data_IF_015910234780
#
_entry.id   IF_015910234780
#
_cell.length_a   1.000
_cell.length_b   1.000
_cell.length_c   1.000
_cell.angle_alpha   90.00
_cell.angle_beta   90.00
_cell.angle_gamma   90.00
#
_symmetry.space_group_name_H-M   'P 1'
#
loop_
_entity.id
_entity.type
_entity.pdbx_description
1 polymer ?
#
# COMPACT_ATOMS: atom_id res chain seq x y z
N UNK A 1 -6.76 2.95 15.67
CA UNK A 1 -6.29 3.87 14.92
C UNK A 1 -7.19 4.10 13.71
N UNK A 2 -6.57 2.58 13.05
CA UNK A 2 -7.69 2.30 11.96
C UNK A 2 -9.21 2.15 12.53
N UNK A 3 -10.17 2.67 11.33
CA UNK A 3 -11.66 2.52 11.57
C UNK A 3 -12.46 4.15 11.62
N UNK A 4 -13.73 4.14 11.48
CA UNK A 4 -14.50 4.90 11.93
C UNK A 4 -14.77 5.86 12.73
N UNK A 5 -14.66 7.32 12.64
CA UNK A 5 -14.37 8.41 13.88
C UNK A 5 -15.78 9.11 13.79
N UNK A 6 -16.39 9.50 14.71
CA UNK A 6 -16.95 10.88 14.69
C UNK A 6 -16.51 12.01 14.82
N UNK A 7 -17.22 13.06 14.27
CA UNK A 7 -16.52 14.37 14.26
C UNK A 7 -16.99 15.17 15.99
N UNK A 8 -16.88 15.65 16.52
CA UNK A 8 -15.25 16.29 16.67
C UNK A 8 -14.33 14.97 17.48
N UNK A 9 -13.13 14.72 17.11
CA UNK A 9 -12.16 13.90 17.83
C UNK A 9 -11.21 14.70 17.76
N UNK A 10 -10.36 13.55 18.93
CA UNK A 10 -9.03 13.68 18.82
C UNK A 10 -8.29 12.24 19.43
N UNK A 11 -6.86 11.93 18.18
CA UNK A 11 -6.79 10.85 18.03
C UNK A 11 -5.33 10.86 18.07
N UNK A 12 -4.25 10.15 19.38
CA UNK A 12 -2.95 10.16 19.45
C UNK A 12 -2.72 8.81 19.75
N UNK A 13 -2.03 8.62 18.56
CA UNK A 13 -0.98 7.01 18.54
C UNK A 13 0.49 7.24 17.75
N UNK A 14 1.25 6.39 18.01
CA UNK A 14 2.78 6.11 17.18
C UNK A 14 3.39 7.23 16.74
N UNK A 15 2.97 9.18 17.42
CA UNK A 15 3.90 9.95 17.23
C UNK A 15 3.09 10.62 16.35
N UNK A 16 1.35 10.23 15.59
CA UNK A 16 0.37 10.96 14.72
C UNK A 16 -0.66 11.66 15.81
N UNK A 17 -0.73 12.87 15.80
CA UNK A 17 -1.43 13.02 16.28
C UNK A 17 -2.55 13.62 15.36
N UNK A 18 -3.82 13.30 15.26
CA UNK A 18 -5.21 13.91 14.31
C UNK A 18 -6.62 14.49 15.09
N UNK A 19 -6.46 15.74 14.57
CA UNK A 19 -7.82 16.41 15.46
C UNK A 19 -8.68 16.97 14.61
N UNK A 20 -10.31 16.74 14.93
CA UNK A 20 -11.31 17.85 14.54
C UNK A 20 -11.63 18.34 15.36
N UNK A 21 -11.98 19.77 15.56
CA UNK A 21 -12.56 20.63 16.51
C UNK A 21 -13.71 21.41 15.61
N UNK A 22 -14.61 21.82 16.25
CA UNK A 22 -15.22 22.98 15.42
C UNK A 22 -14.52 24.39 16.03
N UNK A 23 -14.43 25.45 15.52
CA UNK A 23 -14.15 26.54 15.18
C UNK A 23 -15.03 27.51 14.74
N UNK A 24 -15.83 28.63 15.09
CA UNK A 24 -16.51 29.77 14.13
C UNK A 24 -17.71 28.92 13.37
N UNK A 25 -18.43 28.20 14.01
CA UNK A 25 -19.31 27.41 12.78
C UNK A 25 -18.99 26.69 11.57
N UNK A 26 -17.44 26.17 11.91
CA UNK A 26 -16.59 25.38 10.61
C UNK A 26 -15.91 24.15 11.90
N UNK A 27 -15.47 23.08 10.97
CA UNK A 27 -14.58 22.41 11.22
C UNK A 27 -13.40 22.52 11.19
N UNK A 28 -12.27 22.37 12.20
CA UNK A 28 -10.74 22.24 11.51
C UNK A 28 -10.42 20.88 11.95
N UNK A 29 -9.43 20.26 10.69
CA UNK A 29 -8.55 19.04 10.90
C UNK A 29 -7.08 19.57 11.00
N UNK A 30 -6.83 18.98 12.36
CA UNK A 30 -5.37 19.31 11.94
C UNK A 30 -4.87 18.13 12.01
N UNK A 31 -3.59 17.43 11.83
CA UNK A 31 -2.45 16.60 12.22
C UNK A 31 -0.93 17.30 12.27
N UNK A 32 -0.65 16.09 13.61
CA UNK A 32 0.76 16.42 13.85
C UNK A 32 1.53 15.02 13.93
N UNK A 33 2.67 15.30 13.07
CA UNK A 33 3.63 14.06 12.35
C UNK A 33 5.04 14.21 12.11
N UNK A 34 5.70 13.18 12.28
CA UNK A 34 7.32 13.34 12.35
C UNK A 34 7.57 13.56 10.59
N UNK A 35 6.45 13.52 9.61
CA UNK A 35 6.74 14.88 8.32
C UNK A 35 6.25 16.27 8.77
N UNK A 36 5.71 16.68 9.73
CA UNK A 36 5.54 17.70 9.88
C UNK A 36 3.94 17.93 9.84
N UNK A 37 2.97 19.18 10.44
CA UNK A 37 2.08 19.71 10.82
C UNK A 37 1.20 20.02 8.96
N UNK A 38 -0.22 19.47 9.76
CA UNK A 38 -1.20 19.98 8.40
C UNK A 38 -2.27 20.59 9.16
N UNK A 39 -2.44 21.28 8.45
CA UNK A 39 -4.47 22.23 8.78
C UNK A 39 -5.18 22.44 7.57
N UNK A 40 -6.90 22.09 7.96
CA UNK A 40 -7.33 22.18 6.96
C UNK A 40 -8.67 22.74 7.76
N UNK A 41 -9.35 23.64 7.13
CA UNK A 41 -10.87 23.92 7.40
C UNK A 41 -11.55 23.23 6.40
N UNK A 42 -12.86 22.16 6.97
CA UNK A 42 -13.85 21.67 6.92
C UNK A 42 -14.65 22.58 6.94
N UNK A 43 -15.90 22.84 5.78
CA UNK A 43 -17.06 23.49 5.69
C UNK A 43 -18.23 22.58 5.76
N UNK A 44 -18.05 21.79 7.37
CA UNK A 44 -19.39 20.83 7.53
C UNK A 44 -19.68 21.04 8.74
N UNK A 45 -20.80 21.05 9.00
CA UNK A 45 -21.75 21.13 10.29
C UNK A 45 -21.22 19.29 11.62
N UNK A 46 -20.65 18.23 10.43
CA UNK A 46 -20.71 17.00 11.48
C UNK A 46 -20.25 16.44 10.13
N UNK A 47 -20.10 14.90 10.43
CA UNK A 47 -19.49 13.85 9.47
C UNK A 47 -18.60 13.07 10.32
N UNK A 48 -17.85 12.08 9.68
CA UNK A 48 -17.11 11.08 9.65
C UNK A 48 -15.74 10.91 9.12
N UNK A 49 -15.54 10.63 9.95
CA UNK A 49 -13.97 10.38 9.26
C UNK A 49 -13.37 8.76 9.22
N UNK A 50 -13.22 8.12 8.24
CA UNK A 50 -12.47 6.84 7.75
C UNK A 50 -10.75 7.01 7.74
N UNK A 51 -10.00 6.12 9.13
CA UNK A 51 -8.58 6.51 9.00
C UNK A 51 -8.53 5.06 8.60
N UNK A 52 -7.83 4.80 7.54
CA UNK A 52 -7.27 3.04 7.14
C UNK A 52 -5.94 3.45 6.43
N UNK A 53 -5.41 2.33 6.31
CA UNK A 53 -4.04 2.09 5.71
C UNK A 53 -4.09 2.56 3.81
N UNK A 54 -3.73 2.99 2.88
CA UNK A 54 -3.85 3.05 1.78
C UNK A 54 -2.39 2.80 1.21
N UNK A 55 -2.50 2.92 -0.25
CA UNK A 55 -1.59 1.98 -0.99
C UNK A 55 -0.19 3.35 -1.15
N UNK A 56 1.08 2.74 -0.65
CA UNK A 56 2.36 3.35 -0.37
C UNK A 56 2.87 4.31 -1.44
N UNK A 57 2.04 4.97 -2.07
CA UNK A 57 2.42 5.76 -3.11
C UNK A 57 2.46 7.24 -3.08
N UNK A 58 1.22 8.00 -2.22
CA UNK A 58 0.79 9.42 -1.90
C UNK A 58 1.81 10.18 -1.93
N UNK A 59 2.81 9.44 -0.21
CA UNK A 59 3.57 10.38 -0.22
C UNK A 59 5.53 9.93 0.01
N UNK A 60 6.00 11.29 -0.99
CA UNK A 60 5.67 12.81 -0.14
C UNK A 60 5.16 13.47 -1.30
N UNK A 61 5.00 12.71 -2.82
CA UNK A 61 3.94 12.80 -4.01
C UNK A 61 3.72 11.99 -4.64
N UNK A 62 2.68 11.62 -5.02
CA UNK A 62 1.74 10.87 -6.22
C UNK A 62 2.70 10.43 -7.40
N UNK A 63 3.73 10.08 -7.91
CA UNK A 63 4.85 10.47 -8.95
C UNK A 63 4.64 9.05 -9.95
N UNK A 64 3.93 8.14 -9.44
CA UNK A 64 4.34 7.22 -9.79
C UNK A 64 2.89 5.88 -9.29
N UNK A 65 2.36 5.13 -10.74
CA UNK A 65 1.27 4.02 -9.93
C UNK A 65 2.00 2.65 -9.23
N UNK A 66 3.73 2.90 -9.89
CA UNK A 66 4.42 1.36 -9.75
C UNK A 66 5.31 1.40 -8.36
N UNK A 67 5.15 0.00 -7.64
CA UNK A 67 6.10 -0.08 -6.26
C UNK A 67 6.88 -1.05 -6.75
N UNK A 68 7.86 -0.91 -6.05
CA UNK A 68 9.16 -2.45 -6.25
C UNK A 68 9.40 -2.63 -4.93
N UNK A 69 9.62 -3.62 -4.68
CA UNK A 69 10.22 -4.38 -3.60
C UNK A 69 11.45 -5.11 -4.12
N UNK A 70 12.65 -4.90 -3.52
CA UNK A 70 13.78 -5.01 -3.59
C UNK A 70 14.05 -6.41 -2.54
N UNK A 71 14.33 -7.63 -3.01
CA UNK A 71 14.76 -8.40 -1.95
C UNK A 71 15.90 -8.76 -1.60
N UNK A 72 16.26 -8.86 -0.13
CA UNK A 72 17.33 -8.55 0.06
C UNK A 72 18.43 -9.56 0.15
N UNK A 73 17.83 -10.68 0.28
CA UNK A 73 17.98 -11.98 -0.44
C UNK A 73 17.39 -12.60 -2.06
N UNK A 74 18.08 -12.93 -2.36
CA UNK A 74 17.61 -13.75 -3.77
C UNK A 74 16.54 -14.62 -3.12
N UNK A 75 15.76 -15.08 -4.21
CA UNK A 75 14.68 -16.41 -3.95
C UNK A 75 15.02 -17.30 -5.11
N UNK A 76 14.86 -18.47 -5.19
CA UNK A 76 15.22 -19.42 -6.02
C UNK A 76 14.00 -20.20 -6.24
N UNK A 77 13.42 -20.66 -7.06
CA UNK A 77 12.23 -21.18 -7.55
C UNK A 77 12.70 -21.99 -8.61
N UNK A 78 12.01 -23.42 -8.33
CA UNK A 78 11.79 -24.81 -9.38
C UNK A 78 11.23 -24.92 -10.21
N UNK A 79 11.75 -25.07 -11.35
CA UNK A 79 10.47 -25.27 -12.59
C UNK A 79 9.50 -26.18 -12.15
N UNK A 80 8.17 -25.33 -13.05
CA UNK A 80 6.80 -26.11 -12.39
C UNK A 80 6.39 -25.98 -11.43
N UNK A 81 7.36 -25.70 -10.50
CA UNK A 81 6.56 -25.17 -9.08
C UNK A 81 5.64 -23.99 -8.51
N UNK A 82 5.08 -23.67 -7.34
CA UNK A 82 4.48 -22.83 -6.87
C UNK A 82 4.81 -22.78 -5.40
N UNK A 83 5.09 -21.85 -4.79
CA UNK A 83 6.32 -21.35 -3.61
C UNK A 83 5.30 -20.29 -2.80
N UNK A 84 5.38 -19.96 -1.66
CA UNK A 84 4.60 -19.04 -0.79
C UNK A 84 5.97 -18.30 -0.24
N UNK A 85 5.85 -17.17 -0.21
CA UNK A 85 7.03 -15.95 0.62
C UNK A 85 6.16 -14.76 1.09
N UNK A 86 6.97 -14.50 2.47
CA UNK A 86 6.14 -12.76 2.64
C UNK A 86 7.23 -11.72 3.02
N UNK A 87 6.94 -10.94 2.23
CA UNK A 87 7.51 -9.38 2.37
C UNK A 87 6.98 -8.42 3.02
N UNK A 88 7.29 -7.77 3.74
CA UNK A 88 7.29 -6.16 3.69
C UNK A 88 6.55 -5.45 2.88
N UNK A 89 5.92 -4.25 3.25
CA UNK A 89 6.15 -3.15 2.65
C UNK A 89 5.56 -1.76 3.48
N UNK A 90 6.44 -0.57 3.29
CA UNK A 90 5.90 0.37 4.09
C UNK A 90 4.59 1.17 3.62
N UNK A 91 3.60 1.01 5.23
CA UNK A 91 2.57 1.69 5.23
C UNK A 91 2.05 3.02 4.90
N UNK A 92 1.11 3.81 4.01
CA UNK A 92 0.64 5.03 3.95
C UNK A 92 -1.13 4.92 4.64
N UNK A 93 -0.80 6.08 5.55
CA UNK A 93 -2.31 6.14 6.48
C UNK A 93 -3.09 7.33 5.38
N UNK A 94 -4.29 7.04 4.98
CA UNK A 94 -4.89 7.76 4.34
C UNK A 94 -6.09 8.55 5.43
N UNK A 95 -6.74 9.71 5.93
CA UNK A 95 -7.46 10.11 6.32
C UNK A 95 -8.65 10.71 5.34
N UNK A 96 -9.65 10.21 5.37
CA UNK A 96 -11.07 10.52 4.45
C UNK A 96 -11.98 10.87 5.28
N UNK A 97 -12.65 11.92 4.30
CA UNK A 97 -14.08 11.97 5.62
C UNK A 97 -14.95 11.90 4.44
N UNK A 98 -16.37 11.20 5.46
CA UNK A 98 -17.36 10.85 4.66
C UNK A 98 -18.52 11.66 3.96
N UNK A 99 -18.68 11.73 2.56
CA UNK A 99 -20.03 12.63 2.06
C UNK A 99 -21.18 11.59 1.99
N UNK A 100 -22.50 12.14 1.87
CA UNK A 100 -23.55 11.25 1.55
C UNK A 100 -23.20 10.16 0.97
N UNK A 101 -22.21 9.96 -0.40
CA UNK A 101 -22.74 8.84 -1.37
C UNK A 101 -21.09 8.54 -2.05
N UNK A 102 -20.44 9.16 -1.03
CA UNK A 102 -18.76 8.61 -1.15
C UNK A 102 -17.63 9.55 -0.35
N UNK A 103 -16.81 8.89 -0.12
CA UNK A 103 -15.36 9.41 0.61
C UNK A 103 -14.56 10.18 0.14
N UNK A 104 -13.87 11.47 0.27
CA UNK A 104 -12.88 12.03 0.13
C UNK A 104 -11.66 12.06 0.84
N UNK A 105 -10.88 12.40 0.06
CA UNK A 105 -9.57 12.00 0.78
C UNK A 105 -8.89 13.23 1.60
N UNK A 106 -8.58 13.75 2.76
CA UNK A 106 -8.81 14.70 3.46
C UNK A 106 -7.47 15.18 3.43
N UNK A 107 -6.38 14.20 3.79
CA UNK A 107 -5.25 13.79 4.52
C UNK A 107 -4.49 12.69 3.91
N UNK A 108 -3.11 11.94 3.90
CA UNK A 108 -2.12 10.98 3.74
C UNK A 108 -1.18 11.59 4.62
N UNK A 109 -0.74 10.74 5.46
CA UNK A 109 0.73 10.73 6.69
C UNK A 109 1.25 9.23 6.38
N UNK A 110 2.44 9.44 6.25
CA UNK A 110 3.62 7.93 6.49
C UNK A 110 4.53 8.12 7.49
N UNK A 111 4.58 7.01 8.31
CA UNK A 111 5.90 6.68 8.71
C UNK A 111 7.19 6.40 8.35
N UNK A 112 7.00 5.76 7.23
CA UNK A 112 8.23 5.07 6.34
C UNK A 112 8.27 6.64 5.23
N UNK A 113 9.65 6.92 5.13
CA UNK A 113 10.11 7.56 3.74
C UNK A 113 10.33 6.45 2.79
N UNK A 114 9.59 6.45 1.40
CA UNK A 114 10.33 5.74 0.61
C UNK A 114 11.13 6.33 -0.14
N UNK A 115 12.06 5.63 -0.89
CA UNK A 115 12.81 6.36 -2.53
C UNK A 115 11.90 6.37 -3.44
N UNK A 116 12.91 6.99 -4.44
CA UNK A 116 12.42 6.52 -6.04
C UNK A 116 13.35 5.58 -5.97
N UNK A 117 12.86 5.09 -7.66
CA UNK A 117 14.16 3.88 -8.01
C UNK A 117 13.81 3.57 -9.75
N UNK A 118 14.46 3.52 -10.21
CA UNK A 118 13.71 2.85 -11.90
C UNK A 118 13.95 1.52 -12.41
N UNK A 119 12.99 1.08 -12.33
CA UNK A 119 12.64 -0.14 -13.03
C UNK A 119 12.86 -0.33 -14.55
N UNK A 120 13.86 -0.71 -14.89
CA UNK A 120 14.24 -1.15 -16.20
C UNK A 120 15.22 0.04 -16.85
N UNK A 121 15.94 0.23 -17.86
CA UNK A 121 16.71 0.77 -18.62
C UNK A 121 16.90 2.48 -18.45
N UNK A 122 17.56 2.76 -18.76
CA UNK A 122 17.60 4.72 -18.64
C UNK A 122 17.10 5.12 -19.82
N UNK A 123 16.39 4.19 -20.76
CA UNK A 123 15.56 4.66 -22.22
C UNK A 123 13.86 4.44 -22.10
N UNK A 124 14.03 3.29 -21.32
CA UNK A 124 12.47 2.86 -21.40
C UNK A 124 12.18 2.44 -19.84
N UNK A 125 13.16 2.70 -18.67
CA UNK A 125 12.13 2.25 -17.64
C UNK A 125 10.98 2.92 -16.64
N UNK A 126 10.49 2.29 -15.70
CA UNK A 126 9.65 3.18 -15.11
C UNK A 126 10.15 3.68 -13.67
N UNK A 127 9.75 4.62 -13.99
CA UNK A 127 10.02 4.94 -12.12
C UNK A 127 9.13 4.30 -11.26
N UNK A 128 9.51 4.46 -10.16
CA UNK A 128 9.02 3.42 -8.90
C UNK A 128 8.88 3.94 -7.44
N UNK A 129 8.41 3.68 -6.75
CA UNK A 129 8.67 3.89 -5.38
C UNK A 129 9.61 2.68 -4.77
N UNK A 130 10.53 3.10 -4.29
CA UNK A 130 11.37 1.74 -3.68
C UNK A 130 11.16 1.04 -2.24
N UNK A 131 11.10 0.05 -1.88
CA UNK A 131 11.32 -0.44 -0.48
C UNK A 131 12.11 -2.08 -1.07
N UNK A 132 13.07 -1.83 0.42
CA UNK A 132 13.81 -2.98 0.55
C UNK A 132 13.25 -3.97 1.50
N UNK A 133 13.05 -5.29 1.24
CA UNK A 133 12.31 -6.66 2.02
C UNK A 133 13.07 -7.31 2.53
N UNK A 134 13.77 -7.97 3.24
CA UNK A 134 14.16 -9.56 3.71
C UNK A 134 12.40 -10.10 3.36
N UNK A 135 12.99 -11.67 2.77
CA UNK A 135 11.99 -12.61 2.19
C UNK A 135 11.63 -13.53 3.83
N UNK A 136 11.11 -13.61 4.07
CA UNK A 136 10.10 -14.66 5.17
C UNK A 136 9.02 -15.58 4.69
N UNK A 137 9.69 -16.67 5.51
CA UNK A 137 8.72 -17.97 5.02
C UNK A 137 7.82 -18.18 5.40
N UNK A 138 7.64 -17.49 6.65
CA UNK A 138 6.56 -17.04 7.53
C UNK A 138 5.85 -15.85 7.76
N UNK A 139 4.61 -15.71 8.35
CA UNK A 139 4.11 -13.97 8.10
C UNK A 139 5.31 -13.36 9.33
N UNK A 140 5.95 -11.99 9.14
CA UNK A 140 6.89 -11.97 10.01
C UNK A 140 5.91 -10.37 10.84
N UNK A 141 6.64 -10.11 12.05
CA UNK A 141 6.11 -9.44 12.72
C UNK A 141 6.47 -7.55 11.69
N UNK A 142 5.06 -6.95 12.09
CA UNK A 142 5.50 -5.91 11.16
C UNK A 142 4.13 -4.71 11.90
N UNK A 143 4.54 -3.67 12.44
CA UNK A 143 3.76 -2.13 13.27
C UNK A 143 3.21 -2.05 12.43
N UNK A 144 1.91 -2.03 12.58
CA UNK A 144 0.94 -2.05 11.57
C UNK A 144 0.81 -0.56 10.94
N UNK A 145 1.54 0.61 11.23
CA UNK A 145 1.29 1.72 11.09
C UNK A 145 3.00 2.17 10.64
N UNK A 146 3.63 1.34 10.56
CA UNK A 146 5.31 1.34 9.72
C UNK A 146 4.79 0.62 8.66
N UNK A 147 4.89 -0.67 8.57
CA UNK A 147 5.00 -1.63 7.68
C UNK A 147 4.12 -2.51 7.58
N UNK A 148 3.25 -3.19 6.71
CA UNK A 148 2.97 -4.73 6.25
C UNK A 148 3.28 -5.43 5.33
N UNK A 149 2.47 -6.46 5.35
CA UNK A 149 2.72 -7.91 4.68
C UNK A 149 1.97 -8.18 4.05
N UNK A 150 3.03 -8.03 2.40
CA UNK A 150 2.50 -9.07 1.31
C UNK A 150 2.87 -10.35 1.51
N UNK A 151 1.52 -11.46 1.23
CA UNK A 151 2.15 -12.91 1.06
C UNK A 151 1.98 -12.72 0.08
N UNK A 152 3.23 -13.56 -0.86
CA UNK A 152 3.24 -13.64 -2.56
C UNK A 152 3.19 -15.04 -2.89
N UNK A 153 2.13 -15.19 -3.64
CA UNK A 153 2.30 -16.64 -3.98
C UNK A 153 3.38 -16.65 -5.20
N UNK A 154 4.37 -17.09 -5.51
CA UNK A 154 5.40 -17.47 -6.52
C UNK A 154 5.09 -18.79 -7.54
N UNK A 155 4.77 -18.85 -9.20
CA UNK A 155 4.57 -19.43 -9.68
C UNK A 155 5.17 -19.50 -10.89
N UNK A 156 6.69 -20.60 -10.71
CA UNK A 156 7.38 -20.83 -12.01
C UNK A 156 6.53 -21.72 -12.75
N UNK A 157 6.12 -20.99 -13.78
CA UNK A 157 5.25 -21.25 -14.63
C UNK A 157 6.46 -22.42 -16.17
N UNK A 158 7.68 -21.97 -16.05
CA UNK A 158 9.16 -22.32 -16.61
C UNK A 158 9.01 -23.74 -16.38
N UNK A 159 10.36 -24.29 -17.10
CA UNK A 159 10.99 -25.52 -17.02
C UNK A 159 12.56 -25.23 -16.36
N UNK A 160 12.57 -23.73 -16.21
CA UNK A 160 14.21 -24.01 -15.43
C UNK A 160 13.99 -23.22 -13.92
N UNK A 161 15.27 -23.30 -13.22
CA UNK A 161 15.35 -22.57 -12.15
C UNK A 161 15.38 -21.55 -12.43
N UNK A 162 14.40 -20.17 -11.42
CA UNK A 162 14.77 -18.72 -11.82
C UNK A 162 14.83 -18.37 -10.62
N UNK A 163 15.91 -16.99 -10.34
CA UNK A 163 15.88 -16.33 -9.56
C UNK A 163 15.51 -15.03 -9.89
N UNK A 164 14.79 -14.69 -8.50
CA UNK A 164 13.82 -13.63 -8.13
C UNK A 164 14.68 -12.62 -7.22
N UNK A 165 14.82 -11.51 -7.57
CA UNK A 165 15.80 -10.34 -6.50
C UNK A 165 14.23 -9.33 -6.84
N UNK A 166 13.46 -9.05 -6.93
CA UNK A 166 12.26 -7.96 -6.80
C UNK A 166 10.98 -8.53 -7.24
N UNK A 167 10.04 -7.47 -6.93
CA UNK A 167 8.29 -7.81 -7.32
C UNK A 167 8.06 -5.76 -7.76
N UNK A 168 7.75 -6.04 -8.45
CA UNK A 168 7.08 -4.93 -9.22
C UNK A 168 5.76 -4.65 -9.25
N UNK A 169 4.87 -4.03 -8.25
CA UNK A 169 3.66 -4.36 -7.97
C UNK A 169 2.63 -2.51 -8.60
N UNK A 170 1.30 -2.95 -9.24
CA UNK A 170 0.75 -2.16 -9.79
C UNK A 170 -0.52 -1.49 -8.85
N UNK A 171 -0.25 0.25 -8.21
CA UNK A 171 -1.61 0.48 -7.17
C UNK A 171 -2.27 0.02 -7.56
N UNK A 172 -2.87 0.31 -8.72
CA UNK A 172 -4.51 -0.13 -9.25
C UNK A 172 -5.20 -1.38 -9.15
N UNK A 173 -4.04 -2.46 -8.68
CA UNK A 173 -4.60 -3.67 -8.57
C UNK A 173 -4.69 -3.86 -7.26
N UNK A 174 -3.89 -2.90 -6.21
CA UNK A 174 -3.75 -3.39 -4.70
C UNK A 174 -4.72 -3.36 -4.02
N UNK A 175 -4.87 -4.43 -2.87
CA UNK A 175 -6.02 -5.10 -1.80
C UNK A 175 -5.60 -4.93 -0.94
N UNK A 176 -5.42 -3.92 -0.09
CA UNK A 176 -4.90 -3.67 1.37
C UNK A 176 -6.37 -4.43 2.04
N UNK A 177 -5.62 -4.40 2.97
CA UNK A 177 -6.65 -5.66 4.28
C UNK A 177 -5.98 -5.44 5.80
N UNK A 178 -6.83 -4.81 6.77
CA UNK A 178 -5.94 -4.58 7.78
C UNK A 178 -6.74 -4.53 9.16
N UNK A 179 -6.50 -5.06 10.04
CA UNK A 179 -6.90 -5.72 11.25
C UNK A 179 -6.19 -5.09 12.90
N UNK A 180 -6.38 -5.20 13.36
CA UNK A 180 -6.36 -4.79 15.24
C UNK A 180 -4.44 -4.56 14.94
N UNK A 181 -3.84 -5.92 14.38
CA UNK A 181 -2.58 -5.81 14.61
C UNK A 181 -1.53 -5.69 13.42
N UNK A 182 -2.01 -5.92 12.46
CA UNK A 182 -1.55 -6.15 10.91
C UNK A 182 -2.47 -5.29 9.88
N UNK A 183 -1.46 -4.49 8.83
CA UNK A 183 -1.66 -4.43 7.68
C UNK A 183 -1.29 -5.41 6.69
N UNK A 184 -1.95 -6.01 5.58
CA UNK A 184 -1.46 -6.72 4.46
C UNK A 184 -1.99 -6.59 3.32
N UNK A 185 -1.48 -7.51 1.99
CA UNK A 185 -1.98 -7.24 0.54
C UNK A 185 -1.85 -9.24 0.46
N UNK A 186 -2.49 -9.58 -0.69
CA UNK A 186 -2.28 -10.93 -0.85
C UNK A 186 -2.24 -10.49 -2.59
N UNK A 187 -1.07 -11.28 -2.73
CA UNK A 187 -0.60 -11.33 -4.91
C UNK A 187 -0.08 -12.37 -5.32
N UNK A 188 0.07 -12.55 -6.51
CA UNK A 188 0.54 -13.58 -7.23
C UNK A 188 1.72 -13.38 -8.22
N UNK A 189 2.75 -14.11 -8.63
CA UNK A 189 3.92 -13.53 -9.36
C UNK A 189 3.99 -14.94 -9.81
N UNK A 190 3.53 -14.56 -11.09
CA UNK A 190 3.52 -15.87 -12.45
C UNK A 190 4.45 -15.34 -13.16
N UNK A 191 5.56 -16.06 -13.16
CA UNK A 191 7.01 -16.46 -14.05
C UNK A 191 6.14 -17.17 -15.23
N UNK A 192 6.81 -15.91 -16.20
CA UNK A 192 5.96 -17.00 -17.86
C UNK A 192 7.32 -17.08 -18.54
N UNK A 193 8.50 -16.69 -18.38
CA UNK A 193 9.55 -16.55 -19.06
C UNK A 193 10.74 -16.44 -18.26
N UNK A 194 12.17 -16.72 -18.50
CA UNK A 194 13.51 -16.08 -17.88
C UNK A 194 13.39 -14.78 -17.05
N UNK A 195 12.94 -13.94 -17.98
CA UNK A 195 12.96 -12.47 -17.20
C UNK A 195 11.49 -11.67 -17.52
N UNK A 196 10.15 -12.53 -17.72
CA UNK A 196 9.06 -12.20 -18.12
C UNK A 196 7.93 -12.63 -16.91
N UNK A 197 7.11 -12.00 -16.17
CA UNK A 197 6.29 -12.39 -15.11
C UNK A 197 5.08 -11.57 -14.58
N UNK A 198 4.03 -12.14 -14.53
CA UNK A 198 2.92 -11.34 -14.24
C UNK A 198 2.15 -11.20 -12.78
N UNK A 199 2.03 -10.08 -12.14
CA UNK A 199 1.92 -9.73 -10.90
C UNK A 199 -0.17 -9.22 -10.86
N UNK A 200 -0.53 -9.95 -10.37
CA UNK A 200 -1.78 -9.51 -10.24
C UNK A 200 -2.01 -9.61 -8.55
N UNK A 201 -3.04 -9.14 -7.58
CA UNK A 201 -3.85 -9.19 -6.74
C UNK A 201 -4.81 -10.19 -6.05
N UNK A 202 -4.92 -10.56 -5.58
CA UNK A 202 -5.94 -11.70 -4.61
C UNK A 202 -6.74 -10.00 -3.64
N UNK A 203 -7.88 -10.28 -3.95
CA UNK A 203 -9.01 -9.68 -3.01
C UNK A 203 -9.55 -10.61 -1.91
N UNK A 204 -8.44 -10.78 -1.09
CA UNK A 204 -9.01 -11.26 0.20
C UNK A 204 -7.68 -11.21 1.37
N UNK A 205 -8.47 -11.10 2.70
CA UNK A 205 -7.68 -11.15 3.54
C UNK A 205 -6.44 -12.48 3.56
N UNK A 206 -5.38 -12.10 4.57
CA UNK A 206 -4.24 -12.96 4.51
C UNK A 206 -4.76 -13.81 5.97
N UNK A 207 -6.17 -13.39 7.33
CA UNK A 207 -6.66 -13.93 7.71
C UNK A 207 -7.95 -13.31 7.98
N UNK A 208 -8.96 -14.58 8.95
CA UNK A 208 -10.10 -14.05 8.84
C UNK A 208 -10.71 -13.13 9.57
N UNK A 209 -10.85 -12.02 9.78
CA UNK A 209 -11.41 -11.10 10.58
C UNK A 209 -10.91 -9.54 10.75
N UNK A 210 -10.39 -9.12 9.32
CA UNK A 210 -9.56 -8.52 8.54
C UNK A 210 -10.64 -7.52 7.79
N UNK A 211 -10.27 -6.34 7.82
CA UNK A 211 -11.06 -5.33 7.01
C UNK A 211 -10.47 -5.52 5.48
N UNK A 212 -11.12 -4.41 4.51
CA UNK A 212 -10.65 -3.97 3.51
C UNK A 212 -10.38 -2.46 3.52
N UNK A 213 -9.70 -1.94 3.38
CA UNK A 213 -9.25 -0.76 3.21
C UNK A 213 -9.88 0.21 2.27
N UNK A 214 -10.41 1.03 2.38
CA UNK A 214 -10.74 2.38 0.97
C UNK A 214 -9.51 2.48 0.19
N UNK A 215 -9.75 1.99 -1.40
CA UNK A 215 -8.53 2.22 -1.96
C UNK A 215 -8.18 3.77 -2.40
N UNK A 216 -7.02 4.30 -2.42
CA UNK A 216 -6.90 5.61 -2.88
C UNK A 216 -7.10 5.69 -4.02
N UNK A 217 -6.81 5.36 -5.49
CA UNK A 217 -6.89 5.08 -6.41
C UNK A 217 -7.58 4.79 -7.40
N UNK A 218 -8.64 3.89 -6.24
CA UNK A 218 -10.01 3.41 -6.75
C UNK A 218 -11.31 4.95 -6.40
N UNK A 219 -11.34 5.90 -5.52
CA UNK A 219 -11.96 6.99 -5.17
C UNK A 219 -11.28 8.04 -6.31
N UNK A 220 -10.74 8.18 -7.07
CA UNK A 220 -10.43 8.98 -8.18
C UNK A 220 -11.40 8.29 -9.46
N UNK A 221 -11.82 7.78 -9.54
CA UNK A 221 -12.75 7.50 -10.77
C UNK A 221 -11.70 7.19 -12.00
N UNK A 222 -10.56 7.01 -12.11
CA UNK A 222 -9.48 7.16 -13.44
C UNK A 222 -10.25 5.57 -13.67
N UNK A 223 -10.35 5.82 -15.22
CA UNK A 223 -10.40 4.37 -15.76
C UNK A 223 -9.43 3.56 -15.95
N UNK A 224 -9.01 2.86 -15.42
CA UNK A 224 -7.86 1.83 -15.83
C UNK A 224 -8.16 0.72 -16.28
N UNK A 225 -7.73 0.63 -17.37
CA UNK A 225 -7.65 -0.54 -18.35
C UNK A 225 -7.13 -2.03 -17.38
N UNK A 226 -6.03 -1.94 -16.78
CA UNK A 226 -5.58 -2.94 -16.31
C UNK A 226 -4.78 -2.93 -15.21
N UNK A 227 -5.37 -3.72 -13.91
CA UNK A 227 -4.88 -3.52 -12.72
C UNK A 227 -3.69 -4.55 -12.48
N UNK A 228 -3.31 -5.64 -13.81
CA UNK A 228 -2.26 -6.16 -13.53
C UNK A 228 -1.22 -5.77 -13.90
N UNK A 229 0.20 -6.13 -13.44
CA UNK A 229 1.89 -5.39 -14.09
C UNK A 229 2.49 -6.61 -14.81
N UNK A 230 3.09 -6.55 -15.39
CA UNK A 230 4.13 -7.40 -15.88
C UNK A 230 5.54 -6.47 -16.26
N UNK A 231 6.24 -7.79 -15.60
CA UNK A 231 7.79 -7.50 -15.38
C UNK A 231 8.71 -7.72 -17.00
N UNK A 232 8.79 -7.49 -17.73
CA UNK A 232 9.78 -7.68 -18.83
C UNK A 232 11.46 -7.01 -18.68
N UNK A 233 11.69 -6.44 -18.11
CA UNK A 233 13.42 -5.93 -17.57
C UNK A 233 13.74 -6.29 -16.35
N UNK A 234 13.74 -7.90 -16.24
CA UNK A 234 14.45 -8.48 -14.57
C UNK A 234 13.37 -8.89 -13.71
N UNK A 235 13.75 -9.96 -13.30
CA UNK A 235 13.04 -10.44 -11.87
C UNK A 235 13.66 -10.46 -11.06
#
# INVERSE_FOLDING_TARGET
MFGFYEIPLNIEKNGISISVEGEGGSLVYRRESPEGSVKKNILAKGGKLLINPVEPLIKPEELTPYFLVEFSKSVMIEPKAESKIYIKFPVEIGVFIAGERHYDILDCVTLMKQKLTLYGDASNGLICKYWLSDVYNSIPQAEPFHEGVIELNIINTTSRWIELTKAVFNAYGMKIYYGTDRVSMRANLRILGENFAEIDFIDAPIKSGMEKSLEHYTVRRMSVLTTKFVMEMGL
#
